data_IF_910464649263
#
_entry.id   IF_910464649263
#
_cell.length_a   1.000
_cell.length_b   1.000
_cell.length_c   1.000
_cell.angle_alpha   90.00
_cell.angle_beta   90.00
_cell.angle_gamma   90.00
#
_symmetry.space_group_name_H-M   'P 1'
#
loop_
_entity.id
_entity.type
_entity.pdbx_description
1 polymer ?
#
# COMPACT_ATOMS: atom_id res chain seq x y z
N UNK A 1 -21.12 0.89 10.19
CA UNK A 1 -21.45 -0.31 10.79
C UNK A 1 -20.09 -1.04 10.41
N UNK A 2 -19.79 -2.20 11.41
CA UNK A 2 -19.02 -3.13 11.65
C UNK A 2 -19.24 -4.74 10.90
N UNK A 3 -18.58 -5.35 10.47
CA UNK A 3 -18.72 -6.18 9.57
C UNK A 3 -17.48 -7.16 10.44
N UNK A 4 -18.11 -8.61 10.96
CA UNK A 4 -16.57 -9.28 11.38
C UNK A 4 -16.13 -10.35 10.20
N UNK A 5 -15.21 -10.41 10.29
CA UNK A 5 -14.46 -11.17 9.08
C UNK A 5 -13.63 -12.57 9.83
N UNK A 6 -13.46 -13.63 9.48
CA UNK A 6 -12.66 -14.52 10.52
C UNK A 6 -11.61 -15.56 9.23
N UNK A 7 -10.30 -15.29 9.46
CA UNK A 7 -8.96 -15.80 8.41
C UNK A 7 -7.96 -16.36 9.22
N UNK A 8 -7.66 -17.69 8.89
CA UNK A 8 -6.62 -18.51 9.36
C UNK A 8 -4.84 -17.84 9.07
N UNK A 9 -4.44 -17.41 9.59
CA UNK A 9 -3.26 -17.18 9.32
C UNK A 9 -2.16 -17.89 10.04
N UNK A 10 -1.31 -18.26 9.11
CA UNK A 10 -0.15 -19.11 9.67
C UNK A 10 0.43 -18.52 11.03
N UNK A 11 0.85 -19.36 11.67
CA UNK A 11 1.58 -19.21 13.13
C UNK A 11 2.70 -18.34 12.76
N UNK A 12 3.36 -17.62 11.97
CA UNK A 12 4.96 -16.62 12.08
C UNK A 12 4.08 -15.38 11.74
N UNK A 13 2.74 -15.30 11.15
CA UNK A 13 2.26 -14.21 10.78
C UNK A 13 1.50 -13.63 12.24
N UNK A 14 1.17 -14.82 12.94
CA UNK A 14 -0.01 -14.48 14.47
C UNK A 14 1.27 -13.85 15.75
N UNK A 15 2.42 -14.41 15.32
CA UNK A 15 3.42 -14.31 16.41
C UNK A 15 3.69 -12.46 16.16
N UNK A 16 4.50 -12.62 14.62
CA UNK A 16 4.60 -10.99 14.25
C UNK A 16 3.37 -10.16 15.06
N UNK A 17 2.36 -10.80 14.45
CA UNK A 17 1.34 -9.78 14.93
C UNK A 17 0.94 -9.17 16.29
N UNK A 18 1.34 -10.19 17.27
CA UNK A 18 1.41 -10.22 18.78
C UNK A 18 2.69 -9.42 18.85
N UNK A 19 3.70 -9.07 18.57
CA UNK A 19 5.12 -8.35 18.47
C UNK A 19 4.91 -6.83 18.12
N UNK A 20 3.85 -6.97 17.36
CA UNK A 20 3.68 -5.51 17.04
C UNK A 20 2.22 -4.81 17.60
N UNK A 21 1.56 -5.74 17.88
CA UNK A 21 0.18 -4.95 18.78
C UNK A 21 1.45 -4.93 20.48
N UNK A 22 2.23 -5.59 20.57
CA UNK A 22 2.31 -5.25 21.61
C UNK A 22 3.55 -4.39 21.98
N UNK A 23 4.36 -3.92 21.03
CA UNK A 23 5.45 -2.57 20.83
C UNK A 23 4.42 -1.08 20.51
N UNK A 24 3.45 -1.28 19.45
CA UNK A 24 2.04 -0.49 19.63
C UNK A 24 1.43 -0.03 20.69
N UNK A 25 1.29 -0.55 21.76
CA UNK A 25 0.49 -0.90 22.85
C UNK A 25 -1.08 -1.11 22.53
N UNK A 26 -1.57 -1.79 21.39
CA UNK A 26 -2.37 -2.06 20.53
C UNK A 26 -3.19 -3.47 21.08
N UNK A 27 -4.57 -3.57 20.36
CA UNK A 27 -5.07 -5.06 20.28
C UNK A 27 -4.25 -5.51 18.68
N UNK A 28 -4.63 -6.75 18.52
CA UNK A 28 -4.59 -7.39 17.23
C UNK A 28 -5.72 -6.75 16.33
N UNK A 29 -6.55 -6.67 16.64
CA UNK A 29 -7.45 -6.08 16.15
C UNK A 29 -7.65 -4.76 15.27
N UNK A 30 -7.19 -3.75 16.22
CA UNK A 30 -6.55 -2.45 15.58
C UNK A 30 -5.61 -2.46 15.17
N UNK A 31 -4.55 -2.94 14.97
CA UNK A 31 -3.36 -3.56 14.42
C UNK A 31 -3.91 -4.05 13.05
N UNK A 32 -4.89 -5.03 12.68
CA UNK A 32 -5.18 -5.59 11.47
C UNK A 32 -5.63 -4.39 10.74
N UNK A 33 -7.13 -3.97 11.70
CA UNK A 33 -7.98 -2.81 11.08
C UNK A 33 -6.87 -1.96 10.19
N UNK A 34 -5.88 -1.57 11.35
CA UNK A 34 -4.93 -0.33 10.37
C UNK A 34 -4.52 -0.83 8.89
N UNK A 35 -3.89 -2.00 9.41
CA UNK A 35 -3.12 -2.52 8.21
C UNK A 35 -3.90 -2.53 6.75
N UNK A 36 -5.07 -2.90 7.19
CA UNK A 36 -6.23 -3.07 5.95
C UNK A 36 -6.77 -1.64 5.72
N UNK A 37 -6.67 -0.61 6.16
CA UNK A 37 -6.94 0.34 5.84
C UNK A 37 -5.91 1.47 4.73
N UNK A 38 -4.56 0.80 5.60
CA UNK A 38 -3.21 1.03 4.94
C UNK A 38 -3.37 0.63 3.06
N UNK A 39 -3.59 -0.63 3.13
CA UNK A 39 -3.25 -1.75 2.59
C UNK A 39 -4.58 -1.11 1.31
N UNK A 40 -5.70 -0.99 1.56
CA UNK A 40 -6.54 -0.37 0.55
C UNK A 40 -6.64 1.34 0.07
N UNK A 41 -5.65 1.79 1.12
CA UNK A 41 -5.49 3.01 0.71
C UNK A 41 -4.55 3.41 -0.51
N UNK A 42 -3.74 2.42 -0.57
CA UNK A 42 -2.16 2.04 -1.11
C UNK A 42 -2.80 1.13 -2.56
N UNK A 43 -3.75 0.43 -1.98
CA UNK A 43 -4.08 -0.37 -3.56
C UNK A 43 -4.53 0.06 -4.43
N UNK A 44 -5.21 1.40 -4.60
CA UNK A 44 -5.61 1.64 -5.77
C UNK A 44 -4.68 2.36 -6.50
N UNK A 45 -3.73 3.25 -5.67
CA UNK A 45 -2.90 4.31 -6.38
C UNK A 45 -1.73 2.74 -6.77
N UNK A 46 -1.50 1.49 -6.36
CA UNK A 46 -0.21 0.62 -7.03
C UNK A 46 -1.21 -0.07 -8.25
N UNK A 47 -2.63 -0.65 -7.64
CA UNK A 47 -2.84 -0.65 -9.35
C UNK A 47 -3.14 -0.28 -10.37
N UNK A 48 -2.83 1.14 -10.49
CA UNK A 48 -2.84 2.54 -11.55
C UNK A 48 -1.63 2.55 -12.44
N UNK A 49 -0.37 2.35 -11.02
CA UNK A 49 0.98 2.29 -11.72
C UNK A 49 0.88 1.29 -12.98
N UNK A 50 0.86 -0.22 -11.80
CA UNK A 50 1.17 -1.01 -12.41
C UNK A 50 0.52 -1.61 -13.95
N UNK A 51 -0.85 -1.19 -14.17
CA UNK A 51 -1.67 -0.97 -15.40
C UNK A 51 -0.63 0.11 -16.27
N UNK A 52 -0.27 1.08 -15.87
CA UNK A 52 0.84 2.09 -16.91
C UNK A 52 2.03 1.03 -16.98
N UNK A 53 2.72 0.61 -16.12
CA UNK A 53 4.26 -0.10 -16.19
C UNK A 53 3.60 -0.93 -17.36
N UNK A 54 2.40 -2.21 -17.22
CA UNK A 54 2.08 -3.12 -18.20
C UNK A 54 1.86 -2.51 -19.78
N UNK A 55 1.54 -1.35 -20.03
CA UNK A 55 1.02 -0.76 -21.06
C UNK A 55 1.96 -0.75 -22.03
N UNK A 56 2.09 -1.38 -23.24
CA UNK A 56 2.80 -1.12 -23.81
C UNK A 56 2.66 0.17 -24.99
N UNK A 57 1.60 0.47 -24.63
CA UNK A 57 1.45 1.89 -25.81
C UNK A 57 2.26 2.82 -24.77
N UNK A 58 2.43 3.23 -23.60
CA UNK A 58 2.76 4.18 -22.47
C UNK A 58 4.30 4.94 -23.03
N UNK A 59 3.72 5.65 -23.89
CA UNK A 59 5.73 6.61 -24.36
C UNK A 59 5.99 6.65 -23.54
N UNK A 60 7.68 5.97 -23.29
CA UNK A 60 8.93 6.34 -22.99
C UNK A 60 9.39 7.78 -23.05
N UNK A 61 9.20 8.47 -21.62
CA UNK A 61 9.85 9.99 -21.84
C UNK A 61 10.76 9.86 -21.47
N UNK A 62 11.82 11.51 -21.93
CA UNK A 62 13.31 11.43 -21.94
C UNK A 62 12.94 12.23 -20.76
N UNK A 63 14.10 11.63 -19.89
CA UNK A 63 13.98 12.04 -17.82
C UNK A 63 14.53 13.97 -18.23
N UNK A 64 15.43 14.12 -18.89
CA UNK A 64 15.81 15.51 -18.99
C UNK A 64 15.14 16.62 -19.67
N UNK A 65 14.39 15.81 -20.60
CA UNK A 65 13.32 16.71 -21.03
C UNK A 65 12.53 16.97 -20.21
N UNK A 66 11.67 16.04 -19.54
CA UNK A 66 10.59 16.10 -18.20
C UNK A 66 11.08 17.02 -17.23
N UNK A 67 12.38 16.76 -17.15
CA UNK A 67 13.32 17.89 -16.00
C UNK A 67 12.90 19.08 -16.16
N UNK A 68 13.30 19.63 -17.57
CA UNK A 68 13.14 20.83 -17.81
C UNK A 68 12.18 22.04 -17.85
N UNK A 69 11.20 20.91 -18.23
CA UNK A 69 9.92 21.37 -18.22
C UNK A 69 9.12 22.05 -17.24
N UNK A 70 9.10 20.76 -15.90
CA UNK A 70 8.66 20.80 -14.49
C UNK A 70 9.68 22.03 -13.37
N UNK A 71 10.39 21.96 -14.11
CA UNK A 71 11.46 23.35 -13.42
C UNK A 71 11.23 24.73 -14.41
N UNK A 72 10.62 24.77 -14.90
CA UNK A 72 10.43 26.20 -16.53
C UNK A 72 8.66 26.43 -15.81
N UNK A 73 8.13 25.40 -15.20
CA UNK A 73 6.71 25.60 -14.83
C UNK A 73 6.36 26.47 -13.18
N UNK A 74 7.60 26.72 -12.63
CA UNK A 74 7.40 27.54 -11.41
C UNK A 74 8.22 29.48 -11.75
#
# INVERSE_FOLDING_TARGET
MSTQITVRLPDEQTVALDEAAAALKRSRAEVVRQAIEQYLEDFDDLSVAIERLRDPSDPVLDWDEVRCELLRSD
#
